data_IF_136367949487
#
_entry.id   IF_136367949487
#
_cell.length_a   1.000
_cell.length_b   1.000
_cell.length_c   1.000
_cell.angle_alpha   90.00
_cell.angle_beta   90.00
_cell.angle_gamma   90.00
#
_symmetry.space_group_name_H-M   'P 1'
#
loop_
_entity.id
_entity.type
_entity.pdbx_description
1 polymer ?
#
# COMPACT_ATOMS: atom_id res chain seq x y z
N UNK A 1 18.53 -15.66 -4.70
CA UNK A 1 17.89 -15.05 -5.85
C UNK A 1 17.93 -13.26 -5.42
N UNK A 2 19.21 -12.56 -5.16
CA UNK A 2 19.12 -11.18 -5.20
C UNK A 2 18.94 -10.58 -6.46
N UNK A 3 17.55 -10.15 -6.44
CA UNK A 3 17.38 -8.81 -7.35
C UNK A 3 15.79 -9.32 -8.12
N UNK A 4 14.92 -7.96 -7.23
CA UNK A 4 13.89 -6.88 -8.11
C UNK A 4 13.35 -5.98 -6.94
N UNK A 5 13.46 -5.90 -6.41
CA UNK A 5 13.10 -4.47 -5.51
C UNK A 5 13.52 -3.06 -5.94
N UNK A 6 12.76 -2.69 -6.94
CA UNK A 6 12.82 -1.44 -7.48
C UNK A 6 12.23 -0.69 -6.87
N UNK A 7 12.43 -0.29 -5.62
CA UNK A 7 11.02 -0.07 -4.97
C UNK A 7 11.33 1.28 -5.27
N UNK A 8 10.26 1.89 -6.29
CA UNK A 8 9.66 3.51 -6.15
C UNK A 8 9.28 4.18 -5.30
N UNK A 9 9.72 5.12 -4.69
CA UNK A 9 9.11 5.88 -3.87
C UNK A 9 8.53 6.85 -4.63
N UNK A 10 7.27 7.57 -4.31
CA UNK A 10 6.51 8.85 -4.87
C UNK A 10 5.99 9.40 -3.80
N UNK A 11 6.36 10.96 -3.56
CA UNK A 11 5.37 11.63 -3.13
C UNK A 11 4.50 12.46 -3.31
N UNK A 12 3.39 12.47 -2.41
CA UNK A 12 2.32 12.96 -3.14
C UNK A 12 1.78 14.13 -2.29
N UNK A 13 0.64 15.17 -2.45
CA UNK A 13 -0.19 15.87 -1.46
C UNK A 13 -1.66 15.67 -1.88
N UNK A 14 -2.20 15.15 -2.02
CA UNK A 14 -3.65 14.82 -2.23
C UNK A 14 -4.28 14.88 -0.94
N UNK A 15 -5.62 15.33 -1.62
CA UNK A 15 -7.03 15.27 -0.52
C UNK A 15 -7.23 14.73 -0.12
N UNK A 16 -7.69 13.71 -1.06
CA UNK A 16 -8.38 12.15 -0.63
C UNK A 16 -7.52 10.92 -1.83
N UNK A 17 -8.56 10.10 -1.74
CA UNK A 17 -8.08 8.63 -2.64
C UNK A 17 -8.41 8.72 -3.86
N UNK A 18 -9.08 10.05 -4.95
CA UNK A 18 -9.51 9.69 -5.64
C UNK A 18 -8.75 10.69 -6.78
N UNK A 19 -8.33 11.81 -5.64
CA UNK A 19 -7.33 12.69 -6.17
C UNK A 19 -5.82 11.77 -6.04
N UNK A 20 -5.58 11.00 -5.25
CA UNK A 20 -4.76 9.91 -5.11
C UNK A 20 -4.61 8.79 -6.47
N UNK A 21 -5.80 8.02 -7.00
CA UNK A 21 -6.34 7.24 -7.46
C UNK A 21 -5.61 7.60 -9.22
N UNK A 22 -6.06 9.45 -9.46
CA UNK A 22 -5.96 10.11 -10.47
C UNK A 22 -3.90 10.40 -11.05
N UNK A 23 -3.54 10.76 -9.57
CA UNK A 23 -2.29 10.46 -9.84
C UNK A 23 -1.84 9.13 -10.24
N UNK A 24 -2.06 7.93 -9.69
CA UNK A 24 -0.91 7.07 -10.08
C UNK A 24 -1.94 6.32 -11.26
N UNK A 25 -3.23 7.20 -11.84
CA UNK A 25 -3.18 6.38 -13.47
C UNK A 25 -2.27 7.57 -13.86
N UNK A 26 -1.81 8.85 -14.05
CA UNK A 26 -1.25 9.42 -14.75
C UNK A 26 0.56 8.71 -14.57
N UNK A 27 1.15 8.79 -13.54
CA UNK A 27 2.23 8.33 -13.03
C UNK A 27 2.45 6.91 -13.42
N UNK A 28 1.79 6.07 -13.29
CA UNK A 28 1.70 4.38 -13.35
C UNK A 28 1.24 3.77 -14.10
N UNK A 29 0.30 4.10 -15.15
CA UNK A 29 -0.58 3.59 -16.08
C UNK A 29 -1.18 2.76 -15.54
N UNK A 30 -2.27 2.97 -14.43
CA UNK A 30 -3.43 2.13 -13.47
C UNK A 30 -4.76 2.74 -14.62
N UNK A 31 -5.61 1.66 -14.37
CA UNK A 31 -6.27 2.17 -15.22
C UNK A 31 -7.73 2.84 -14.06
N UNK A 32 -8.50 3.51 -15.00
CA UNK A 32 -9.36 4.65 -13.82
C UNK A 32 -10.59 3.75 -13.24
N UNK A 33 -10.45 4.12 -11.65
CA UNK A 33 -11.35 3.40 -10.99
C UNK A 33 -10.35 2.19 -10.17
N UNK A 34 -9.63 2.08 -10.55
CA UNK A 34 -8.40 0.65 -10.47
C UNK A 34 -8.39 0.56 -8.65
N UNK A 35 -7.88 2.24 -8.42
CA UNK A 35 -7.97 2.22 -6.75
C UNK A 35 -8.89 2.63 -6.13
N UNK A 36 -9.91 1.93 -5.15
CA UNK A 36 -11.09 2.54 -4.55
C UNK A 36 -10.58 1.68 -3.01
N UNK A 37 -11.51 2.24 -1.99
CA UNK A 37 -11.34 2.35 -0.63
C UNK A 37 -12.03 0.87 -0.63
N UNK A 38 -12.50 -0.18 -1.10
CA UNK A 38 -13.24 -1.30 -1.22
C UNK A 38 -12.49 -2.26 -1.41
N UNK A 39 -10.73 -1.65 -2.40
CA UNK A 39 -10.53 -2.73 -2.90
C UNK A 39 -8.52 -2.43 -1.75
N UNK A 40 -8.23 -1.41 -1.34
CA UNK A 40 -7.56 -1.34 -0.50
C UNK A 40 -7.14 -2.11 0.99
N UNK A 41 -6.59 -2.82 0.80
CA UNK A 41 -6.52 -3.81 2.31
C UNK A 41 -5.40 -2.84 3.35
N UNK A 42 -6.39 -2.61 4.23
CA UNK A 42 -6.18 -1.61 5.43
C UNK A 42 -5.65 -2.47 6.70
N UNK A 43 -3.79 -2.41 7.04
CA UNK A 43 -2.96 -2.76 7.89
C UNK A 43 -2.69 -2.15 8.89
N UNK A 44 -3.03 -2.22 10.26
CA UNK A 44 -2.41 -1.67 11.15
C UNK A 44 -1.25 -2.56 12.24
N UNK A 45 -0.19 -2.18 11.92
CA UNK A 45 0.83 -3.04 12.55
C UNK A 45 1.71 -1.84 13.67
N UNK A 46 1.57 -2.11 14.87
CA UNK A 46 1.38 -1.21 15.64
C UNK A 46 1.17 0.40 15.72
N UNK A 47 2.34 0.72 15.57
CA UNK A 47 1.76 1.88 15.49
C UNK A 47 2.18 2.66 14.26
N UNK A 48 2.88 1.46 12.89
CA UNK A 48 2.76 2.04 11.54
C UNK A 48 0.70 1.02 10.73
N UNK A 49 0.58 2.59 10.18
CA UNK A 49 -0.64 2.44 9.61
C UNK A 49 -0.99 2.51 8.19
N UNK A 50 -0.97 1.20 7.22
CA UNK A 50 -1.05 1.92 5.64
C UNK A 50 -2.14 1.11 4.94
N UNK A 51 -2.72 1.82 3.86
CA UNK A 51 -3.24 0.78 2.79
C UNK A 51 -2.17 0.06 1.67
N UNK A 52 -2.83 -1.26 1.37
CA UNK A 52 -2.51 -1.72 0.10
C UNK A 52 -2.88 -2.04 -1.23
N UNK A 53 -2.52 -1.73 -2.25
CA UNK A 53 -3.65 -2.13 -3.71
C UNK A 53 -3.09 -3.08 -4.18
N UNK A 54 -3.67 -4.02 -4.56
CA UNK A 54 -3.08 -5.09 -5.26
C UNK A 54 -3.46 -5.21 -6.93
N UNK A 55 -2.78 -5.18 -7.79
CA UNK A 55 -2.86 -4.87 -9.08
C UNK A 55 -2.55 -6.10 -9.72
N UNK A 56 -3.41 -7.08 -10.92
CA UNK A 56 -2.32 -8.37 -11.47
C UNK A 56 -2.47 -7.68 -12.70
N UNK A 57 -0.54 -8.00 -13.14
CA UNK A 57 -0.61 -7.36 -14.51
C UNK A 57 0.42 -8.34 -15.21
N UNK A 58 -0.46 -9.20 -16.00
CA UNK A 58 0.18 -10.27 -16.60
C UNK A 58 1.70 -10.10 -17.76
N UNK A 59 1.89 -9.44 -18.06
CA UNK A 59 2.72 -8.71 -18.98
C UNK A 59 3.58 -7.85 -18.31
N UNK A 60 3.81 -7.35 -16.74
CA UNK A 60 4.45 -6.62 -16.55
C UNK A 60 5.42 -7.22 -15.38
N UNK A 61 6.83 -6.76 -15.19
CA UNK A 61 7.52 -7.31 -14.08
C UNK A 61 6.77 -6.90 -12.28
N UNK A 62 6.88 -7.80 -11.70
CA UNK A 62 6.28 -7.80 -10.34
C UNK A 62 6.98 -6.80 -9.27
N UNK A 63 6.54 -5.81 -9.22
CA UNK A 63 6.64 -4.55 -8.21
C UNK A 63 6.24 -3.81 -7.15
N UNK A 64 6.92 -3.11 -6.06
CA UNK A 64 6.64 -2.26 -5.26
C UNK A 64 6.24 -0.80 -5.31
N UNK A 65 5.10 -0.41 -5.53
CA UNK A 65 5.29 0.96 -5.33
C UNK A 65 4.96 1.88 -4.54
N UNK A 66 5.83 2.18 -3.26
CA UNK A 66 5.55 3.04 -2.20
C UNK A 66 5.13 4.27 -2.55
N UNK A 67 3.97 4.29 -2.03
CA UNK A 67 3.37 5.89 -2.32
C UNK A 67 3.19 6.47 -0.91
N UNK A 68 3.87 8.00 -0.61
CA UNK A 68 4.14 8.53 0.71
C UNK A 68 3.35 10.24 0.73
N UNK A 69 1.61 9.94 0.87
CA UNK A 69 1.22 10.96 1.17
C UNK A 69 1.57 12.38 2.02
N UNK A 70 1.44 13.54 1.77
CA UNK A 70 1.83 14.60 2.82
C UNK A 70 0.80 14.52 3.97
N UNK A 71 -0.26 14.43 3.92
CA UNK A 71 -1.94 14.02 4.68
C UNK A 71 -1.87 12.60 4.62
N UNK A 72 -2.18 12.01 5.94
CA UNK A 72 -3.22 11.39 6.19
C UNK A 72 -4.64 11.78 5.54
N UNK A 73 -5.06 10.86 4.37
CA UNK A 73 -6.44 10.87 3.49
C UNK A 73 -7.18 9.39 3.87
N UNK A 74 -8.20 9.94 4.09
CA UNK A 74 -9.54 8.52 4.12
C UNK A 74 -9.16 7.82 3.08
N UNK A 75 -9.48 6.60 3.69
CA UNK A 75 -8.91 5.19 2.49
C UNK A 75 -9.80 3.82 3.19
N UNK A 76 -11.56 4.68 3.56
CA UNK A 76 -12.24 3.59 4.13
C UNK A 76 -12.48 3.49 5.40
N UNK A 77 -12.65 2.40 6.24
CA UNK A 77 -13.34 2.26 7.50
C UNK A 77 -12.97 1.09 7.97
N UNK A 78 -13.19 0.98 9.54
CA UNK A 78 -13.16 -0.40 10.52
C UNK A 78 -14.36 -0.39 11.25
N UNK A 79 -14.60 -1.85 12.21
CA UNK A 79 -15.62 -1.35 13.13
C UNK A 79 -14.95 -1.76 14.53
N UNK A 80 -15.37 -1.18 15.57
CA UNK A 80 -14.85 -1.12 16.86
C UNK A 80 -16.14 -1.19 17.69
N UNK A 81 -16.25 -2.35 17.94
CA UNK A 81 -17.65 -2.58 19.31
C UNK A 81 -19.04 -1.94 18.33
N UNK A 82 -18.91 -2.93 16.91
CA UNK A 82 -20.20 -2.52 16.28
C UNK A 82 -19.90 -0.69 15.66
N UNK A 83 -19.20 0.13 16.39
CA UNK A 83 -18.93 1.35 15.69
C UNK A 83 -18.32 1.08 14.62
N UNK A 84 -18.77 2.38 13.52
CA UNK A 84 -18.24 2.54 12.22
C UNK A 84 -17.34 3.27 12.33
N UNK A 85 -15.89 3.60 12.18
CA UNK A 85 -14.53 4.03 12.24
C UNK A 85 -14.07 4.52 11.28
N UNK A 86 -13.36 5.66 10.67
CA UNK A 86 -13.13 5.83 9.30
C UNK A 86 -11.15 5.65 9.38
N UNK A 87 -10.81 4.54 8.61
CA UNK A 87 -9.27 4.51 8.49
C UNK A 87 -8.36 5.54 7.55
N UNK A 88 -7.70 6.42 8.40
CA UNK A 88 -7.01 7.13 7.65
C UNK A 88 -5.25 6.51 7.35
N UNK A 89 -4.75 6.88 6.05
CA UNK A 89 -3.61 6.45 6.18
C UNK A 89 -2.68 7.52 5.34
N UNK A 90 -1.22 7.46 5.60
CA UNK A 90 -0.83 8.90 4.44
C UNK A 90 0.63 7.85 3.68
N UNK A 91 0.25 6.28 3.86
CA UNK A 91 1.06 5.90 3.33
C UNK A 91 0.57 4.53 2.54
N UNK A 92 0.94 4.18 1.14
CA UNK A 92 0.28 3.07 0.29
C UNK A 92 1.41 2.55 -0.23
N UNK A 93 0.76 1.30 -0.43
CA UNK A 93 1.88 0.15 -0.83
C UNK A 93 0.64 -0.25 -2.20
N UNK A 94 1.47 -0.06 -3.60
CA UNK A 94 1.01 -0.55 -4.88
C UNK A 94 1.36 -1.70 -5.26
N UNK A 95 1.02 -2.73 -5.06
CA UNK A 95 1.47 -3.99 -5.29
C UNK A 95 0.56 -4.95 -6.92
N UNK A 96 2.11 -4.86 -7.69
CA UNK A 96 1.68 -5.30 -9.44
C UNK A 96 2.52 -6.10 -9.24
N UNK A 97 1.35 -7.36 -9.71
CA UNK A 97 1.93 -8.90 -9.69
C UNK A 97 0.82 -9.82 -10.73
N UNK A 98 2.68 -10.73 -11.40
CA UNK A 98 1.34 -11.61 -12.44
C UNK A 98 0.71 -12.86 -11.91
N UNK A 99 0.58 -13.44 -10.59
CA UNK A 99 -0.60 -14.28 -10.55
C UNK A 99 -0.51 -14.12 -9.13
N UNK A 100 -1.66 -15.17 -8.79
CA UNK A 100 -1.76 -14.88 -7.51
C UNK A 100 -0.72 -15.47 -6.19
N UNK A 101 -0.28 -16.76 -7.02
CA UNK A 101 1.14 -17.57 -5.98
C UNK A 101 2.61 -16.43 -6.13
N UNK A 102 2.22 -15.29 -6.82
CA UNK A 102 3.45 -13.82 -6.36
C UNK A 102 2.97 -13.06 -5.96
N UNK A 103 1.32 -12.43 -5.65
CA UNK A 103 0.92 -12.01 -5.09
C UNK A 103 1.54 -12.33 -3.39
N UNK A 104 0.76 -13.80 -2.93
CA UNK A 104 0.66 -13.82 -1.48
C UNK A 104 2.03 -13.92 -1.08
N UNK A 105 3.37 -14.48 -1.91
CA UNK A 105 5.14 -13.92 -1.71
C UNK A 105 5.19 -12.76 -1.29
N UNK A 106 5.28 -12.01 -2.43
CA UNK A 106 5.56 -10.57 -2.47
C UNK A 106 4.59 -9.66 -1.41
N UNK A 107 3.91 -10.26 -0.74
CA UNK A 107 2.96 -9.58 0.83
C UNK A 107 3.64 -10.02 1.56
N UNK A 108 3.98 -11.49 1.31
CA UNK A 108 4.48 -11.66 2.71
C UNK A 108 6.05 -11.64 3.40
N UNK A 109 7.00 -11.31 1.93
CA UNK A 109 8.52 -10.83 1.93
C UNK A 109 7.59 -9.63 2.29
N UNK A 110 6.53 -8.24 2.26
CA UNK A 110 6.87 -6.56 2.40
C UNK A 110 6.34 -7.08 4.07
N UNK A 111 5.77 -7.68 4.09
CA UNK A 111 5.03 -7.71 6.00
C UNK A 111 6.22 -7.98 7.06
N UNK A 112 7.38 -9.20 6.70
CA UNK A 112 8.78 -9.52 6.91
C UNK A 112 9.63 -8.60 7.33
N UNK A 113 9.47 -7.86 6.24
CA UNK A 113 10.53 -6.78 6.02
C UNK A 113 10.03 -5.18 7.13
N UNK A 114 8.74 -4.95 7.04
CA UNK A 114 8.31 -4.25 7.76
C UNK A 114 8.63 -4.48 9.56
N UNK A 115 8.21 -6.04 9.87
CA UNK A 115 8.19 -6.19 11.18
C UNK A 115 9.98 -5.93 11.64
N UNK A 116 10.74 -6.82 10.39
CA UNK A 116 11.96 -6.67 11.03
C UNK A 116 12.40 -5.17 10.97
N UNK A 117 12.02 -3.78 10.52
CA UNK A 117 12.06 -2.60 10.61
C UNK A 117 11.80 -1.99 11.80
N UNK A 118 10.45 -2.11 12.37
CA UNK A 118 9.78 -2.28 14.01
C UNK A 118 10.70 -2.52 14.78
N UNK A 119 10.95 -4.08 14.89
CA UNK A 119 11.63 -4.68 15.68
C UNK A 119 13.09 -4.11 16.15
N UNK A 120 13.56 -3.62 15.15
CA UNK A 120 15.08 -2.63 15.12
C UNK A 120 14.74 -1.73 16.06
N UNK A 121 13.68 -0.97 15.59
CA UNK A 121 13.34 0.27 16.33
C UNK A 121 13.29 -0.08 18.38
N UNK A 122 12.39 -1.32 18.65
CA UNK A 122 12.23 -1.17 19.54
C UNK A 122 13.63 -1.80 20.42
N UNK A 123 14.67 -2.55 19.64
CA UNK A 123 15.75 -2.64 20.20
C UNK A 123 16.89 -1.61 20.78
N UNK A 124 16.66 -0.49 19.73
CA UNK A 124 17.53 0.91 20.12
C UNK A 124 17.13 1.72 21.02
N UNK A 125 16.50 1.58 22.26
CA UNK A 125 16.37 2.10 23.27
C UNK A 125 16.98 2.00 24.38
#
# INVERSE_FOLDING_TARGET
MKNAFRDYICFTDMENIESLNQQMKESFLFKENDIKDENIEKIQLENLKFGIYFSERKNDRDRILVVKNRKNIRCGNYFINGIKKEFYSDLFFLILYKDEKNRDVIFEELIDSLLGIVKIKEVVL
#
